data_IF_076288499969
#
_entry.id   IF_076288499969
#
_cell.length_a   1.000
_cell.length_b   1.000
_cell.length_c   1.000
_cell.angle_alpha   90.00
_cell.angle_beta   90.00
_cell.angle_gamma   90.00
#
_symmetry.space_group_name_H-M   'P 1'
#
loop_
_entity.id
_entity.type
_entity.pdbx_description
1 polymer ?
#
# COMPACT_ATOMS: atom_id res chain seq x y z
N UNK A 1 -39.16 50.82 -50.47
CA UNK A 1 -38.57 49.89 -49.84
C UNK A 1 -37.99 49.63 -49.12
N UNK A 2 -39.19 49.43 -47.97
CA UNK A 2 -38.72 49.27 -46.54
C UNK A 2 -38.24 48.34 -45.80
N UNK A 3 -36.87 48.21 -45.62
CA UNK A 3 -36.25 47.24 -44.78
C UNK A 3 -36.88 46.76 -43.81
N UNK A 4 -37.66 46.59 -43.08
CA UNK A 4 -38.00 46.04 -41.63
C UNK A 4 -37.12 44.86 -41.21
N UNK A 5 -36.75 45.72 -40.34
CA UNK A 5 -35.54 45.36 -38.89
C UNK A 5 -35.89 44.79 -37.79
N UNK A 6 -36.46 43.05 -38.08
CA UNK A 6 -36.79 42.29 -36.74
C UNK A 6 -35.77 42.50 -35.85
N UNK A 7 -35.97 42.95 -34.60
CA UNK A 7 -35.20 42.85 -33.37
C UNK A 7 -35.56 40.93 -33.28
N UNK A 8 -34.64 40.43 -33.35
CA UNK A 8 -34.82 39.18 -32.48
C UNK A 8 -34.44 39.50 -31.16
N UNK A 9 -35.19 39.34 -30.13
CA UNK A 9 -35.02 39.47 -28.65
C UNK A 9 -34.57 38.24 -28.31
N UNK A 10 -33.51 38.21 -27.77
CA UNK A 10 -32.78 37.26 -27.20
C UNK A 10 -33.18 37.16 -25.86
N UNK A 11 -34.29 35.68 -25.82
CA UNK A 11 -34.70 35.52 -24.53
C UNK A 11 -33.83 34.90 -23.54
N UNK A 12 -33.05 35.86 -22.28
CA UNK A 12 -32.30 35.37 -21.27
C UNK A 12 -32.93 34.00 -20.44
N UNK A 13 -32.94 33.13 -21.17
CA UNK A 13 -32.87 31.82 -20.22
C UNK A 13 -32.30 31.60 -18.85
N UNK A 14 -32.84 31.49 -18.00
CA UNK A 14 -32.50 30.95 -16.51
C UNK A 14 -32.70 29.77 -16.08
N UNK A 15 -31.82 29.02 -15.58
CA UNK A 15 -31.79 27.77 -14.48
C UNK A 15 -31.74 28.43 -12.80
N UNK A 16 -32.25 27.94 -12.10
CA UNK A 16 -31.96 28.31 -10.26
C UNK A 16 -32.35 26.94 -9.38
N UNK A 17 -31.98 27.13 -8.59
CA UNK A 17 -31.87 25.56 -7.65
C UNK A 17 -31.13 26.15 -6.54
N UNK A 18 -31.04 25.28 -5.55
CA UNK A 18 -30.75 25.09 -4.42
C UNK A 18 -29.63 24.03 -4.12
N UNK A 19 -28.51 24.06 -3.46
CA UNK A 19 -27.63 23.12 -3.45
C UNK A 19 -27.21 22.66 -1.66
N UNK A 20 -27.85 21.17 -1.09
CA UNK A 20 -27.37 20.95 0.00
C UNK A 20 -26.21 20.10 0.61
N UNK A 21 -25.78 19.77 1.91
CA UNK A 21 -25.26 18.55 1.73
C UNK A 21 -26.28 17.10 2.19
N UNK A 22 -25.98 16.08 1.92
CA UNK A 22 -26.88 15.42 1.49
C UNK A 22 -26.60 14.71 2.85
N UNK A 23 -25.88 14.87 3.96
CA UNK A 23 -25.52 14.08 5.54
C UNK A 23 -26.05 15.38 5.90
N UNK A 24 -26.07 16.44 6.43
CA UNK A 24 -26.21 17.43 7.26
C UNK A 24 -27.27 18.78 7.01
N UNK A 25 -27.93 18.30 5.55
CA UNK A 25 -29.08 19.08 5.06
C UNK A 25 -28.63 20.60 5.29
N UNK A 26 -27.46 21.01 5.28
CA UNK A 26 -27.03 21.97 5.35
C UNK A 26 -26.33 23.02 4.06
N UNK A 27 -26.97 24.09 3.95
CA UNK A 27 -26.57 24.88 2.32
C UNK A 27 -25.34 24.91 2.05
N UNK A 28 -24.79 24.45 1.19
CA UNK A 28 -23.43 24.55 0.44
C UNK A 28 -23.33 25.55 -0.20
N UNK A 29 -22.01 26.54 0.35
CA UNK A 29 -21.83 27.51 -1.00
C UNK A 29 -20.69 27.42 -1.20
N UNK A 30 -20.01 28.32 -2.50
CA UNK A 30 -18.98 28.27 -3.40
C UNK A 30 -19.44 26.79 -4.30
N UNK A 31 -20.17 26.35 -4.47
CA UNK A 31 -20.49 24.93 -5.36
C UNK A 31 -20.03 25.68 -6.36
N UNK A 32 -19.35 25.19 -7.17
CA UNK A 32 -19.40 25.26 -9.07
C UNK A 32 -20.11 24.59 -9.53
N UNK A 33 -21.20 25.55 -10.51
CA UNK A 33 -22.02 24.89 -11.04
C UNK A 33 -21.74 25.42 -12.61
N UNK A 34 -21.50 24.47 -13.51
CA UNK A 34 -21.23 24.90 -15.01
C UNK A 34 -21.79 23.49 -15.49
N UNK A 35 -22.10 23.83 -16.84
CA UNK A 35 -22.37 23.26 -18.27
C UNK A 35 -21.64 22.45 -18.88
N UNK A 36 -21.65 21.21 -18.95
CA UNK A 36 -20.79 20.83 -19.21
C UNK A 36 -20.93 20.47 -20.55
N UNK A 37 -19.66 20.94 -21.02
CA UNK A 37 -18.50 21.40 -22.53
C UNK A 37 -18.69 22.30 -22.68
N UNK A 38 -19.35 23.87 -21.80
CA UNK A 38 -19.48 24.85 -22.34
C UNK A 38 -18.83 25.79 -21.51
N UNK A 39 -18.37 26.93 -21.71
CA UNK A 39 -17.75 27.94 -20.78
C UNK A 39 -18.88 28.26 -19.87
N UNK A 40 -20.28 28.23 -19.41
CA UNK A 40 -21.04 28.53 -18.72
C UNK A 40 -21.02 28.02 -17.49
N UNK A 41 -20.97 29.00 -15.89
CA UNK A 41 -21.37 28.52 -15.04
C UNK A 41 -20.92 29.70 -14.26
N UNK A 42 -21.59 29.32 -12.95
CA UNK A 42 -22.07 30.00 -11.61
C UNK A 42 -21.47 29.76 -10.36
N UNK A 43 -21.86 29.70 -9.13
CA UNK A 43 -21.52 29.52 -7.91
C UNK A 43 -22.74 29.71 -6.82
N UNK A 44 -22.55 28.58 -5.90
CA UNK A 44 -23.36 28.79 -4.92
C UNK A 44 -23.56 29.93 -3.79
N UNK A 45 -24.49 30.46 -3.31
CA UNK A 45 -24.47 31.44 -2.30
C UNK A 45 -24.50 30.67 -0.92
N UNK A 46 -24.33 31.70 -0.10
CA UNK A 46 -24.43 31.11 1.34
C UNK A 46 -25.69 30.49 1.97
N UNK A 47 -26.54 30.66 1.64
CA UNK A 47 -27.51 30.47 1.49
C UNK A 47 -27.95 28.55 0.42
N UNK A 48 -26.73 28.23 -0.38
CA UNK A 48 -27.09 27.77 -1.40
C UNK A 48 -27.14 27.57 -1.96
N UNK A 49 -28.25 29.08 -2.77
CA UNK A 49 -29.16 29.06 -3.83
C UNK A 49 -28.37 29.29 -4.88
N UNK A 50 -28.36 29.12 -6.18
CA UNK A 50 -27.91 29.49 -7.44
C UNK A 50 -29.05 29.93 -8.48
N UNK A 51 -28.08 30.83 -9.32
CA UNK A 51 -28.69 31.25 -10.99
C UNK A 51 -27.59 30.98 -11.83
N UNK A 52 -27.97 30.69 -12.94
CA UNK A 52 -27.34 30.37 -14.27
C UNK A 52 -28.31 31.36 -15.57
N UNK A 53 -27.59 32.24 -16.01
CA UNK A 53 -28.16 32.94 -17.28
C UNK A 53 -27.39 32.53 -18.57
N UNK A 54 -28.75 33.15 -19.50
CA UNK A 54 -27.73 32.27 -20.95
C UNK A 54 -27.16 31.24 -21.02
N UNK A 55 -28.52 30.31 -21.03
CA UNK A 55 -28.21 29.04 -20.40
C UNK A 55 -28.42 28.11 -22.35
N UNK A 56 -28.09 27.37 -22.84
CA UNK A 56 -28.39 27.12 -24.42
C UNK A 56 -29.63 26.87 -24.43
N UNK A 57 -30.35 26.48 -25.61
CA UNK A 57 -31.86 26.35 -26.43
C UNK A 57 -31.66 24.60 -26.26
N UNK A 58 -30.71 24.20 -26.50
CA UNK A 58 -30.71 22.58 -26.48
C UNK A 58 -30.75 21.80 -24.58
N UNK A 59 -31.35 20.67 -24.73
CA UNK A 59 -31.12 19.71 -23.15
C UNK A 59 -29.38 19.79 -23.18
N UNK A 60 -28.90 19.97 -22.07
CA UNK A 60 -27.74 20.03 -21.45
C UNK A 60 -27.91 19.35 -19.62
N UNK A 61 -26.71 18.63 -19.79
CA UNK A 61 -26.20 18.28 -18.43
C UNK A 61 -25.36 19.31 -17.81
N UNK A 62 -25.70 19.59 -16.47
CA UNK A 62 -25.74 20.62 -15.63
C UNK A 62 -24.89 20.32 -14.06
N UNK A 63 -23.26 20.21 -14.18
CA UNK A 63 -22.42 19.54 -13.07
C UNK A 63 -22.19 20.36 -12.16
N UNK A 64 -21.66 20.21 -10.93
CA UNK A 64 -22.23 20.56 -9.66
C UNK A 64 -20.80 19.99 -8.89
N UNK A 65 -19.64 20.58 -8.64
CA UNK A 65 -18.52 20.42 -7.64
C UNK A 65 -18.46 21.60 -6.56
N UNK A 66 -17.83 20.86 -5.82
CA UNK A 66 -17.15 21.43 -4.50
C UNK A 66 -16.28 20.27 -3.94
N UNK A 67 -14.81 21.07 -3.74
CA UNK A 67 -13.91 19.93 -2.67
C UNK A 67 -15.13 19.57 -0.91
N UNK A 68 -14.21 18.28 -1.40
CA UNK A 68 -14.89 17.32 -0.35
C UNK A 68 -17.17 16.78 -0.54
N UNK A 69 -17.46 16.91 -1.72
CA UNK A 69 -18.46 16.14 -2.66
C UNK A 69 -17.82 15.71 -3.99
N UNK A 70 -18.87 14.84 -3.87
CA UNK A 70 -18.49 13.90 -4.89
C UNK A 70 -19.38 14.87 -5.77
N UNK A 71 -18.53 14.79 -7.31
CA UNK A 71 -19.18 15.27 -8.51
C UNK A 71 -20.60 14.91 -8.84
N UNK A 72 -21.58 15.83 -9.16
CA UNK A 72 -22.58 15.32 -9.14
C UNK A 72 -23.36 16.04 -10.62
N UNK A 73 -24.48 15.60 -11.38
CA UNK A 73 -24.50 15.73 -12.79
C UNK A 73 -26.48 15.99 -12.47
N UNK A 74 -26.62 16.40 -13.06
CA UNK A 74 -28.32 16.37 -13.46
C UNK A 74 -28.76 17.19 -15.09
N UNK A 75 -29.47 16.13 -15.40
CA UNK A 75 -29.73 16.04 -16.51
C UNK A 75 -31.12 17.37 -17.10
N UNK A 76 -30.97 18.48 -17.56
CA UNK A 76 -32.05 19.72 -17.83
C UNK A 76 -32.32 19.83 -19.33
N UNK A 77 -34.00 19.38 -19.22
CA UNK A 77 -34.77 19.32 -19.99
C UNK A 77 -35.21 21.11 -20.65
N UNK A 78 -34.77 22.32 -21.72
CA UNK A 78 -35.09 22.91 -21.48
C UNK A 78 -36.46 23.43 -22.50
N UNK A 79 -37.32 23.50 -21.93
CA UNK A 79 -38.98 23.68 -22.32
C UNK A 79 -39.04 25.10 -21.81
N UNK A 80 -38.99 25.58 -21.05
CA UNK A 80 -39.39 26.71 -20.19
C UNK A 80 -38.22 28.11 -20.31
N UNK A 81 -38.54 29.30 -20.14
CA UNK A 81 -37.18 30.32 -20.41
C UNK A 81 -37.19 30.33 -18.38
N UNK A 82 -37.42 29.92 -17.79
CA UNK A 82 -37.17 29.98 -16.12
C UNK A 82 -37.36 28.24 -16.19
N UNK A 83 -36.13 27.91 -15.43
CA UNK A 83 -36.01 26.58 -15.34
C UNK A 83 -35.68 26.31 -13.48
N UNK A 84 -36.45 25.60 -12.37
CA UNK A 84 -36.28 25.50 -11.22
C UNK A 84 -35.73 23.98 -11.31
N UNK A 85 -34.92 23.98 -10.66
CA UNK A 85 -34.21 22.82 -10.64
C UNK A 85 -34.48 22.11 -9.05
N UNK A 86 -35.25 22.74 -8.37
CA UNK A 86 -35.05 22.96 -7.28
C UNK A 86 -34.24 22.17 -5.93
N UNK A 87 -34.07 21.48 -4.88
CA UNK A 87 -32.89 21.30 -4.46
C UNK A 87 -32.10 20.24 -4.62
N UNK A 88 -30.82 19.88 -4.44
CA UNK A 88 -29.93 19.09 -5.06
C UNK A 88 -28.83 19.17 -3.84
N UNK A 89 -29.08 17.88 -3.47
CA UNK A 89 -28.17 17.30 -2.87
C UNK A 89 -26.80 16.72 -2.84
N UNK A 90 -25.57 17.08 -2.79
CA UNK A 90 -24.67 16.47 -2.85
C UNK A 90 -24.42 15.28 -1.86
N UNK A 91 -23.84 14.17 -2.21
CA UNK A 91 -22.79 13.58 -0.92
C UNK A 91 -21.50 13.90 -0.32
N UNK A 92 -21.46 13.86 0.62
CA UNK A 92 -19.87 14.01 0.86
C UNK A 92 -19.09 13.14 0.31
N UNK A 93 -18.30 14.05 -0.58
CA UNK A 93 -16.69 13.33 -0.81
C UNK A 93 -16.21 12.60 0.05
N UNK A 94 -16.14 11.65 1.30
CA UNK A 94 -15.07 11.83 1.77
C UNK A 94 -13.50 11.63 0.75
N UNK A 95 -13.18 12.81 1.18
CA UNK A 95 -11.84 13.61 0.13
C UNK A 95 -11.10 11.82 -0.01
N UNK A 96 -11.61 10.77 -0.93
CA UNK A 96 -10.77 10.38 -1.22
C UNK A 96 -9.72 11.35 -2.34
N UNK A 97 -8.97 11.56 -2.18
CA UNK A 97 -7.78 11.46 -2.86
C UNK A 97 -8.05 10.38 -3.84
N UNK A 98 -8.14 10.06 -5.30
CA UNK A 98 -8.36 8.88 -5.39
C UNK A 98 -7.37 7.72 -4.42
N UNK A 99 -7.72 7.62 -3.38
CA UNK A 99 -7.25 6.13 -2.74
C UNK A 99 -7.21 5.24 -3.78
N UNK A 100 -6.30 5.53 -4.35
CA UNK A 100 -6.17 3.88 -4.86
C UNK A 100 -6.51 3.06 -3.75
N UNK A 101 -7.64 2.62 -3.43
CA UNK A 101 -8.28 1.28 -3.16
C UNK A 101 -7.38 0.50 -3.90
N UNK A 102 -6.33 0.39 -2.92
CA UNK A 102 -5.68 -0.95 -2.95
C UNK A 102 -6.11 -1.55 -1.85
N UNK A 103 -7.05 -2.39 -2.12
CA UNK A 103 -8.53 -2.90 -1.66
C UNK A 103 -7.71 -3.28 -0.30
N UNK A 104 -7.77 -2.98 0.87
CA UNK A 104 -7.73 -3.45 1.83
C UNK A 104 -8.22 -5.28 1.92
N UNK A 105 -7.54 -6.13 1.28
CA UNK A 105 -7.61 -7.12 1.05
C UNK A 105 -9.29 -7.85 0.85
N UNK A 106 -10.05 -7.13 -0.03
CA UNK A 106 -11.08 -7.33 -0.34
C UNK A 106 -11.18 -8.95 0.17
N UNK A 107 -10.77 -10.03 0.14
CA UNK A 107 -10.13 -10.93 0.62
C UNK A 107 -10.59 -11.10 2.27
N UNK A 108 -10.26 -10.16 3.14
CA UNK A 108 -10.39 -10.00 4.47
C UNK A 108 -12.10 -9.32 4.64
N UNK A 109 -12.67 -9.07 3.93
CA UNK A 109 -13.96 -8.68 4.15
C UNK A 109 -13.89 -7.33 4.84
N UNK A 110 -15.27 -7.09 4.98
CA UNK A 110 -15.94 -5.82 5.98
C UNK A 110 -15.38 -6.41 7.55
N UNK A 111 -14.68 -6.69 8.08
CA UNK A 111 -14.22 -7.28 9.11
C UNK A 111 -13.37 -6.65 9.57
N UNK A 112 -13.67 -5.39 10.03
CA UNK A 112 -12.62 -4.22 10.86
C UNK A 112 -13.01 -5.23 12.34
N UNK A 113 -12.06 -6.09 12.50
CA UNK A 113 -11.89 -6.66 13.84
C UNK A 113 -10.98 -5.49 14.83
N UNK A 114 -11.52 -5.58 16.03
CA UNK A 114 -11.19 -4.13 16.79
C UNK A 114 -9.33 -4.54 17.16
N UNK A 115 -8.87 -5.59 17.03
CA UNK A 115 -7.20 -5.88 16.82
C UNK A 115 -6.75 -5.98 16.10
N UNK A 116 -6.99 -5.10 14.49
CA UNK A 116 -6.51 -4.93 13.98
C UNK A 116 -6.24 -3.21 13.44
N UNK A 117 -4.97 -2.59 13.09
CA UNK A 117 -4.74 -1.60 13.01
C UNK A 117 -4.08 -1.60 11.19
N UNK A 118 -4.50 -0.99 10.46
CA UNK A 118 -5.37 -0.36 9.32
C UNK A 118 -4.09 0.68 9.04
N UNK A 119 -2.86 1.31 8.52
CA UNK A 119 -2.58 2.44 7.97
C UNK A 119 -2.40 2.26 6.54
N UNK A 120 -3.06 3.06 5.56
CA UNK A 120 -2.93 3.58 4.34
C UNK A 120 -3.61 4.90 3.38
N UNK A 121 -2.95 5.82 2.66
CA UNK A 121 -3.23 6.57 1.98
C UNK A 121 -2.61 7.87 3.11
N UNK A 122 -3.61 8.84 3.58
CA UNK A 122 -2.72 9.85 3.99
C UNK A 122 -2.30 9.76 5.84
N UNK A 123 -2.93 8.84 5.99
CA UNK A 123 -2.24 8.11 7.55
C UNK A 123 -1.35 7.58 7.14
N UNK A 124 -0.52 6.97 6.27
CA UNK A 124 0.79 6.28 6.34
C UNK A 124 1.82 7.58 5.81
N UNK A 125 1.42 8.73 4.84
CA UNK A 125 2.17 9.53 4.65
C UNK A 125 2.23 10.26 5.99
N UNK A 126 1.19 10.73 6.69
CA UNK A 126 1.42 11.64 8.33
C UNK A 126 2.76 10.86 8.93
N UNK A 127 2.48 9.41 9.21
CA UNK A 127 3.36 8.90 9.70
C UNK A 127 4.71 8.42 9.30
N UNK A 128 4.88 8.03 8.27
CA UNK A 128 6.39 7.91 7.15
C UNK A 128 6.97 8.26 8.11
N UNK A 129 8.50 7.56 8.08
CA UNK A 129 9.45 7.60 8.92
C UNK A 129 10.35 7.11 7.95
N UNK A 130 11.98 6.90 7.84
CA UNK A 130 12.90 6.25 7.29
C UNK A 130 12.68 4.88 6.97
N UNK A 131 12.07 4.52 8.64
CA UNK A 131 11.72 3.17 8.41
C UNK A 131 10.42 2.27 8.87
N UNK A 132 9.94 1.75 8.64
CA UNK A 132 9.00 0.68 9.14
C UNK A 132 8.88 0.71 10.81
N UNK A 133 9.54 0.42 11.72
CA UNK A 133 9.23 0.74 13.02
C UNK A 133 9.61 1.64 13.30
N UNK A 134 9.62 2.80 12.94
CA UNK A 134 9.93 4.34 13.08
C UNK A 134 7.95 4.86 13.04
N UNK A 135 8.11 4.45 11.86
CA UNK A 135 6.71 4.68 11.35
C UNK A 135 5.66 3.94 11.71
N UNK A 136 5.52 3.10 12.43
CA UNK A 136 4.39 2.48 13.62
C UNK A 136 4.97 2.77 14.67
N UNK A 137 5.67 3.82 15.28
CA UNK A 137 6.11 3.61 17.16
C UNK A 137 4.72 4.28 17.91
N UNK A 138 4.20 4.87 17.08
CA UNK A 138 3.02 5.68 18.13
C UNK A 138 1.94 4.65 18.01
N UNK A 139 1.84 3.61 16.96
CA UNK A 139 0.80 2.39 17.36
C UNK A 139 0.66 1.45 18.41
N UNK A 140 -0.16 1.37 18.83
CA UNK A 140 -0.68 0.74 20.29
C UNK A 140 -0.17 -0.86 20.29
N UNK A 141 0.82 -0.89 21.20
CA UNK A 141 1.39 -2.45 20.94
C UNK A 141 2.95 -2.62 20.41
N UNK A 142 3.21 -1.50 20.13
CA UNK A 142 4.43 -1.52 19.28
C UNK A 142 5.14 -0.57 19.79
N UNK A 143 6.15 -1.31 20.13
CA UNK A 143 7.88 -0.69 20.32
C UNK A 143 8.88 -0.92 19.34
N UNK A 144 9.99 -0.35 19.65
CA UNK A 144 11.20 -0.68 18.86
C UNK A 144 12.22 -1.29 19.21
N UNK A 145 12.93 -1.59 18.64
CA UNK A 145 14.51 -1.78 19.03
C UNK A 145 15.42 -1.23 17.68
N UNK A 146 16.70 -1.14 18.12
CA UNK A 146 17.86 -0.64 17.28
C UNK A 146 18.81 -0.38 17.49
N UNK A 147 20.00 -0.67 16.34
CA UNK A 147 21.03 -0.36 16.71
C UNK A 147 21.72 0.79 15.62
N UNK A 148 21.18 1.58 15.19
CA UNK A 148 20.97 2.52 14.61
C UNK A 148 19.79 2.95 13.51
N UNK A 149 19.82 4.03 12.66
CA UNK A 149 18.78 4.05 12.32
C UNK A 149 18.15 3.83 10.95
N UNK A 150 18.81 2.62 10.38
CA UNK A 150 18.09 2.02 9.36
C UNK A 150 17.85 0.61 9.87
N UNK A 151 18.62 -0.22 11.09
CA UNK A 151 17.97 -1.24 12.00
C UNK A 151 17.33 -0.70 12.45
N UNK A 152 16.38 -0.32 12.47
CA UNK A 152 15.11 0.03 13.82
C UNK A 152 14.07 -1.16 13.05
N UNK A 153 13.71 -1.89 13.77
CA UNK A 153 12.59 -3.06 14.21
C UNK A 153 11.36 -2.86 14.82
N UNK A 154 10.60 -3.65 14.26
CA UNK A 154 9.38 -3.38 15.34
C UNK A 154 9.23 -4.34 16.33
N UNK A 155 8.84 -4.08 17.76
CA UNK A 155 8.59 -5.29 18.71
C UNK A 155 7.29 -5.06 18.83
N UNK A 156 6.51 -6.07 18.52
CA UNK A 156 5.05 -6.54 18.68
C UNK A 156 4.33 -6.84 19.52
N UNK A 157 3.64 -6.16 20.90
CA UNK A 157 3.24 -6.92 22.40
C UNK A 157 4.45 -7.40 23.30
N UNK A 158 5.34 -6.55 22.94
CA UNK A 158 7.04 -7.12 23.81
C UNK A 158 7.79 -8.35 23.22
N UNK A 159 7.21 -9.05 21.61
CA UNK A 159 8.14 -9.96 21.08
C UNK A 159 8.66 -9.34 20.05
N UNK A 160 10.00 -9.64 19.92
CA UNK A 160 10.92 -9.21 18.94
C UNK A 160 11.32 -10.93 17.86
N UNK A 161 11.93 -10.41 17.07
CA UNK A 161 12.80 -11.38 15.84
C UNK A 161 11.31 -12.64 15.51
N UNK A 162 11.74 -13.72 15.36
CA UNK A 162 11.06 -14.73 14.85
C UNK A 162 9.37 -14.96 15.06
N UNK A 163 8.73 -14.52 16.25
CA UNK A 163 7.52 -14.41 17.07
C UNK A 163 6.69 -13.70 16.51
N UNK A 164 6.90 -12.77 15.97
CA UNK A 164 5.57 -12.13 14.40
C UNK A 164 5.83 -12.69 12.99
N UNK A 165 5.22 -11.44 12.09
CA UNK A 165 5.77 -12.09 10.80
C UNK A 165 5.44 -10.73 10.48
N UNK A 166 6.10 -10.65 9.38
CA UNK A 166 7.01 -9.40 8.48
C UNK A 166 6.74 -9.98 6.93
N UNK A 167 5.35 -9.56 6.61
CA UNK A 167 5.13 -9.76 5.44
C UNK A 167 4.72 -8.54 4.12
N UNK A 168 4.49 -9.32 3.02
CA UNK A 168 4.39 -7.93 2.05
C UNK A 168 3.25 -9.15 0.86
N UNK A 169 1.84 -8.21 1.22
CA UNK A 169 0.91 -9.03 0.60
C UNK A 169 0.46 -10.47 1.26
N UNK A 170 0.83 -10.66 2.39
CA UNK A 170 0.32 -12.19 3.10
C UNK A 170 1.47 -13.36 2.57
N UNK A 171 2.36 -13.07 2.46
CA UNK A 171 3.96 -14.15 2.18
C UNK A 171 5.07 -13.13 3.15
N UNK A 172 5.96 -13.93 3.52
CA UNK A 172 6.72 -13.59 4.18
C UNK A 172 7.86 -12.14 3.56
N UNK A 173 8.13 -11.15 3.74
CA UNK A 173 9.01 -10.57 3.40
C UNK A 173 10.54 -10.56 2.59
N UNK A 174 10.97 -11.87 3.06
CA UNK A 174 12.30 -12.98 2.42
C UNK A 174 13.53 -12.20 2.28
N UNK A 175 13.31 -11.33 3.99
CA UNK A 175 15.05 -10.76 4.41
C UNK A 175 15.14 -11.48 5.59
N UNK A 176 16.54 -11.30 6.06
CA UNK A 176 17.16 -11.91 7.15
C UNK A 176 16.66 -10.81 8.50
N UNK A 177 15.99 -9.34 8.93
CA UNK A 177 15.94 -8.82 9.30
C UNK A 177 15.27 -9.17 11.05
N UNK A 178 14.93 -10.75 10.90
CA UNK A 178 14.47 -11.12 11.84
C UNK A 178 15.15 -11.84 13.00
N UNK A 179 16.40 -12.00 12.22
CA UNK A 179 17.74 -12.80 12.31
C UNK A 179 18.86 -11.99 13.48
N UNK A 180 18.84 -11.07 13.28
CA UNK A 180 19.82 -10.16 14.20
C UNK A 180 19.47 -9.04 14.45
N UNK A 181 19.98 -7.78 15.34
CA UNK A 181 20.14 -6.81 15.36
C UNK A 181 20.33 -5.84 14.77
N UNK A 182 21.56 -5.64 13.38
CA UNK A 182 21.96 -5.10 12.98
C UNK A 182 21.47 -5.62 11.26
N UNK A 183 20.19 -6.41 11.12
CA UNK A 183 20.02 -6.77 9.84
C UNK A 183 18.78 -5.45 9.92
N UNK A 184 18.89 -4.98 8.73
CA UNK A 184 17.69 -3.89 8.35
C UNK A 184 16.37 -4.60 7.87
N UNK A 185 15.60 -4.25 8.21
CA UNK A 185 14.11 -4.47 7.30
C UNK A 185 13.88 -4.14 5.55
N UNK A 186 14.16 -4.72 4.81
CA UNK A 186 14.51 -4.96 3.66
C UNK A 186 12.94 -3.70 2.76
N UNK A 187 12.89 -2.82 3.09
CA UNK A 187 11.67 -2.08 2.78
C UNK A 187 12.25 -0.48 2.63
N UNK A 188 11.70 0.07 1.76
CA UNK A 188 11.73 1.57 2.03
C UNK A 188 10.07 2.14 2.21
N UNK A 189 9.54 3.03 3.28
CA UNK A 189 7.84 3.45 3.65
C UNK A 189 7.48 3.90 2.71
N UNK A 190 8.17 5.18 1.38
CA UNK A 190 8.27 5.93 0.57
C UNK A 190 7.55 4.80 -0.32
N UNK A 191 7.73 3.54 -0.39
CA UNK A 191 7.42 2.66 -1.46
C UNK A 191 5.69 1.66 -0.80
N UNK A 192 5.09 2.02 0.54
CA UNK A 192 4.24 0.99 1.19
C UNK A 192 3.03 2.13 0.68
N UNK A 193 1.85 1.07 0.33
CA UNK A 193 0.48 1.37 -0.05
C UNK A 193 -0.13 1.43 1.57
N UNK A 194 -0.16 0.39 2.21
CA UNK A 194 -0.78 -0.26 3.69
C UNK A 194 -0.21 -0.66 4.25
N UNK A 195 0.47 -0.47 5.72
CA UNK A 195 0.45 -1.43 6.75
C UNK A 195 -0.72 -1.62 7.37
N UNK A 196 -0.62 -3.49 7.39
CA UNK A 196 -1.78 -3.93 8.48
C UNK A 196 -1.17 -4.86 9.39
N UNK A 197 -1.60 -4.44 10.91
CA UNK A 197 -1.32 -5.20 11.89
C UNK A 197 -2.18 -6.57 12.01
N UNK A 198 -2.17 -7.35 12.02
CA UNK A 198 -3.39 -8.10 12.09
C UNK A 198 -3.16 -9.25 13.50
N UNK A 199 -3.48 -9.66 14.29
CA UNK A 199 -3.91 -10.14 15.47
C UNK A 199 -5.45 -11.37 15.74
N UNK A 200 -4.95 -12.07 16.19
CA UNK A 200 -5.86 -12.94 16.90
C UNK A 200 -5.97 -14.09 15.70
N UNK A 201 -6.92 -15.32 15.45
CA UNK A 201 -7.26 -15.86 14.86
C UNK A 201 -6.81 -16.11 13.32
N UNK A 202 -7.43 -14.73 12.55
CA UNK A 202 -6.94 -13.83 10.89
C UNK A 202 -5.07 -14.37 10.65
N UNK A 203 -3.92 -14.18 12.31
CA UNK A 203 -2.90 -14.02 11.79
C UNK A 203 -2.32 -15.24 11.18
N UNK A 204 -3.18 -16.63 11.55
CA UNK A 204 -2.41 -17.96 11.49
C UNK A 204 -2.52 -18.17 9.61
N UNK A 205 -3.48 -17.64 9.22
CA UNK A 205 -3.14 -17.54 7.06
C UNK A 205 -2.16 -17.28 7.11
N UNK A 206 -1.17 -16.24 7.61
CA UNK A 206 0.29 -16.18 7.63
C UNK A 206 0.83 -16.57 7.51
N UNK A 207 0.93 -17.49 8.18
CA UNK A 207 2.24 -18.23 8.87
C UNK A 207 2.16 -18.77 10.45
N UNK A 208 3.29 -19.74 10.82
CA UNK A 208 2.36 -20.64 11.89
C UNK A 208 3.47 -19.61 13.67
N UNK A 209 4.58 -18.73 12.91
CA UNK A 209 5.52 -17.83 13.60
C UNK A 209 4.18 -16.46 14.18
N UNK A 210 3.06 -16.84 13.96
CA UNK A 210 1.79 -15.62 14.61
C UNK A 210 1.80 -15.17 16.08
N UNK A 211 2.61 -15.66 16.77
CA UNK A 211 2.33 -15.52 18.35
C UNK A 211 1.79 -14.19 18.86
N UNK A 212 2.32 -13.08 18.24
CA UNK A 212 2.49 -11.91 18.72
C UNK A 212 1.57 -10.89 17.40
N UNK A 213 1.11 -11.90 16.26
CA UNK A 213 0.67 -11.16 15.40
C UNK A 213 1.42 -11.31 14.36
N UNK A 214 0.72 -10.12 13.07
CA UNK A 214 1.90 -10.24 11.75
C UNK A 214 1.39 -8.43 11.55
N UNK A 215 2.73 -8.13 10.74
CA UNK A 215 2.48 -6.93 9.93
C UNK A 215 2.68 -7.18 8.45
N UNK A 216 1.70 -6.59 7.69
CA UNK A 216 1.33 -6.84 6.77
C UNK A 216 1.04 -5.84 6.16
N UNK A 217 2.86 -5.53 5.12
CA UNK A 217 2.91 -4.29 4.51
C UNK A 217 2.65 -4.54 2.81
N UNK A 218 1.66 -3.57 2.25
CA UNK A 218 1.83 -3.61 0.81
C UNK A 218 2.14 -2.69 0.09
N UNK A 219 3.08 -2.83 -0.75
CA UNK A 219 4.13 -1.77 -1.69
C UNK A 219 2.89 -1.57 -2.68
N UNK A 220 4.35 -0.69 -3.35
CA UNK A 220 3.71 -0.24 -5.46
C UNK A 220 3.77 -1.40 -5.42
N UNK A 221 2.88 -2.21 -6.26
CA UNK A 221 2.60 -3.13 -6.97
C UNK A 221 1.49 -2.95 -8.13
N UNK A 222 0.96 -4.06 -9.06
CA UNK A 222 0.18 -3.77 -9.91
C UNK A 222 -0.97 -3.23 -9.76
N UNK A 223 -1.96 -2.64 -9.80
CA UNK A 223 -3.05 -2.09 -9.31
C UNK A 223 -4.36 -2.87 -9.23
N UNK A 224 -5.31 -3.33 -8.66
CA UNK A 224 -6.53 -4.59 -8.66
C UNK A 224 -6.97 -3.96 -10.02
N UNK A 225 -7.36 -2.43 -10.30
CA UNK A 225 -8.33 -2.26 -11.12
C UNK A 225 -7.74 -1.68 -12.20
N UNK A 226 -7.51 -1.62 -13.80
CA UNK A 226 -7.43 -0.63 -14.54
C UNK A 226 -7.16 0.82 -14.38
N UNK A 227 -6.39 1.94 -14.82
CA UNK A 227 -6.45 3.06 -14.62
C UNK A 227 -7.01 3.47 -16.14
N UNK A 228 -7.85 4.26 -16.18
CA UNK A 228 -8.56 4.30 -17.43
C UNK A 228 -7.86 5.90 -18.27
N UNK A 229 -6.72 6.20 -17.92
CA UNK A 229 -5.64 7.01 -18.45
C UNK A 229 -4.28 6.76 -17.68
N UNK A 230 -3.36 7.40 -18.03
CA UNK A 230 -2.22 7.25 -17.45
C UNK A 230 -1.86 7.98 -16.43
N UNK A 231 -1.45 7.23 -15.41
CA UNK A 231 -1.25 8.22 -14.04
C UNK A 231 -0.01 8.34 -13.72
N UNK A 232 -0.14 9.27 -13.08
CA UNK A 232 1.33 9.71 -12.07
C UNK A 232 1.75 10.31 -10.50
N UNK A 233 2.35 9.75 -9.92
CA UNK A 233 2.09 9.99 -8.58
C UNK A 233 3.20 10.01 -8.05
N UNK A 234 3.81 10.65 -6.80
CA UNK A 234 5.32 10.87 -6.26
C UNK A 234 5.06 11.72 -5.15
N UNK A 235 6.17 11.28 -4.32
CA UNK A 235 6.12 11.27 -2.93
C UNK A 235 7.57 12.38 -2.54
N UNK A 236 7.78 13.05 -2.07
CA UNK A 236 9.04 13.67 -2.20
C UNK A 236 9.38 14.31 -0.16
N UNK A 237 10.40 13.79 0.54
CA UNK A 237 10.35 14.47 1.68
C UNK A 237 11.52 14.74 2.04
N UNK A 238 12.25 15.69 3.17
CA UNK A 238 13.39 15.91 3.61
C UNK A 238 13.44 15.94 5.31
N UNK A 239 14.45 15.73 5.64
CA UNK A 239 14.21 15.97 7.42
C UNK A 239 15.72 16.51 8.02
N UNK A 240 15.76 17.57 9.03
CA UNK A 240 16.82 17.96 9.29
C UNK A 240 17.33 17.03 10.46
N UNK A 241 16.86 16.22 10.85
CA UNK A 241 17.04 15.30 12.53
C UNK A 241 18.43 14.95 11.98
N UNK A 242 18.03 13.51 10.68
CA UNK A 242 19.05 12.90 10.23
C UNK A 242 19.45 13.37 9.19
N UNK A 243 19.70 14.57 8.78
CA UNK A 243 19.67 15.13 7.10
C UNK A 243 19.26 14.26 5.88
N UNK A 244 17.94 13.33 6.12
CA UNK A 244 17.57 12.96 4.83
C UNK A 244 16.70 13.77 3.85
N UNK A 245 16.63 12.53 2.95
CA UNK A 245 16.00 13.09 1.70
C UNK A 245 15.50 12.17 1.01
N UNK A 246 14.34 11.78 0.49
CA UNK A 246 13.82 10.65 -0.24
C UNK A 246 13.05 11.47 -1.42
N UNK A 247 12.73 10.14 -2.30
CA UNK A 247 11.89 10.79 -3.39
C UNK A 247 11.62 9.37 -3.59
N UNK A 248 9.93 9.46 -4.04
CA UNK A 248 9.61 7.96 -4.95
C UNK A 248 8.54 8.43 -5.64
N UNK A 249 8.75 7.86 -7.32
CA UNK A 249 7.83 8.36 -8.18
C UNK A 249 7.48 7.14 -8.48
N UNK A 250 6.07 7.00 -9.29
CA UNK A 250 5.25 5.90 -9.82
C UNK A 250 4.10 6.21 -10.74
N UNK A 251 4.18 5.68 -11.71
CA UNK A 251 3.69 5.65 -13.29
C UNK A 251 3.10 4.39 -13.58
N UNK A 252 1.76 4.68 -13.68
CA UNK A 252 0.41 3.91 -14.83
C UNK A 252 0.41 4.35 -15.98
N UNK A 253 0.72 3.06 -17.22
CA UNK A 253 0.33 3.27 -18.18
C UNK A 253 -0.54 1.95 -19.01
N UNK A 254 -1.73 2.92 -19.34
CA UNK A 254 -2.69 1.37 -19.67
C UNK A 254 -2.93 1.79 -20.75
N UNK A 255 -3.17 0.87 -21.39
CA UNK A 255 -3.18 0.32 -23.27
C UNK A 255 -3.99 -1.06 -23.36
N UNK A 256 -5.09 -0.43 -23.74
CA UNK A 256 -6.47 -1.56 -24.54
C UNK A 256 -6.67 -2.21 -22.69
N UNK A 257 -6.66 -3.59 -22.61
CA UNK A 257 -7.05 -4.13 -21.68
C UNK A 257 -5.48 -4.61 -20.38
N UNK A 258 -4.52 -4.17 -20.70
CA UNK A 258 -3.30 -4.40 -20.23
C UNK A 258 -2.81 -2.78 -19.09
N UNK A 259 -2.08 -2.71 -18.84
CA UNK A 259 -1.10 -1.74 -18.02
C UNK A 259 0.04 -2.09 -17.15
N UNK A 260 0.89 -1.02 -17.44
CA UNK A 260 2.29 -0.95 -17.50
C UNK A 260 2.36 -0.62 -16.25
N UNK A 261 3.12 -0.77 -15.16
CA UNK A 261 3.73 0.42 -14.22
C UNK A 261 5.11 0.14 -13.64
N UNK A 262 5.33 1.36 -13.13
CA UNK A 262 6.69 1.23 -13.00
C UNK A 262 6.96 2.34 -11.74
N UNK A 263 7.68 2.34 -11.21
CA UNK A 263 8.47 2.86 -10.04
C UNK A 263 10.14 3.09 -9.12
N UNK A 264 10.46 4.43 -9.13
CA UNK A 264 11.69 4.26 -8.81
C UNK A 264 11.88 4.86 -7.66
N UNK A 265 12.11 5.01 -6.38
CA UNK A 265 12.87 5.19 -5.02
C UNK A 265 14.20 5.32 -4.87
N UNK A 266 14.72 6.89 -4.05
CA UNK A 266 15.67 6.80 -3.45
C UNK A 266 15.24 7.65 -2.45
N UNK A 267 16.24 6.88 -1.14
CA UNK A 267 16.55 7.68 0.19
C UNK A 267 17.98 8.04 0.14
N UNK A 268 18.61 9.30 0.94
CA UNK A 268 19.24 9.46 1.22
C UNK A 268 19.50 9.63 2.47
N UNK A 269 19.63 9.59 3.95
CA UNK A 269 20.00 9.40 5.43
C UNK A 269 21.20 9.94 6.00
N UNK A 270 21.58 11.45 6.48
CA UNK A 270 22.86 11.29 7.12
C UNK A 270 23.31 10.04 8.43
N UNK A 271 24.01 10.56 9.23
CA UNK A 271 24.47 10.50 10.46
C UNK A 271 23.42 10.52 11.81
N UNK A 272 23.04 9.88 12.31
CA UNK A 272 22.08 10.19 13.31
C UNK A 272 22.47 11.56 14.55
N UNK A 273 21.49 12.61 14.27
CA UNK A 273 22.04 13.69 15.46
C UNK A 273 21.58 13.06 16.78
N UNK A 274 22.41 12.96 18.05
CA UNK A 274 22.28 12.98 18.87
C UNK A 274 22.55 14.16 20.11
N UNK A 275 22.22 14.21 21.29
CA UNK A 275 22.27 15.39 22.53
C UNK A 275 23.67 15.30 22.50
N UNK A 276 24.81 14.20 22.07
CA UNK A 276 25.88 14.50 22.28
C UNK A 276 26.56 14.49 20.72
N UNK A 277 26.14 14.77 19.35
CA UNK A 277 26.48 14.86 18.70
C UNK A 277 26.18 14.04 17.43
N UNK A 278 26.67 13.83 16.42
CA UNK A 278 26.39 13.15 15.14
C UNK A 278 27.00 11.75 15.68
N UNK A 279 26.27 10.61 16.13
CA UNK A 279 26.37 9.46 15.66
C UNK A 279 27.28 8.65 14.38
N UNK A 280 28.39 8.46 14.33
CA UNK A 280 28.74 7.88 13.64
C UNK A 280 28.72 6.55 12.87
N UNK A 281 28.95 6.18 11.49
CA UNK A 281 28.26 5.27 10.78
C UNK A 281 27.03 4.92 11.03
N UNK A 282 25.81 5.86 10.60
CA UNK A 282 24.64 5.42 11.00
C UNK A 282 23.56 6.06 9.70
N UNK A 283 24.43 6.25 8.86
CA UNK A 283 24.00 6.62 7.54
C UNK A 283 23.42 5.38 6.73
N UNK A 284 22.63 5.64 5.58
CA UNK A 284 21.64 5.11 4.85
C UNK A 284 21.62 5.18 3.50
N UNK A 285 21.43 4.78 2.12
CA UNK A 285 21.21 4.83 1.20
C UNK A 285 20.43 3.49 0.52
N UNK A 286 19.22 3.55 0.53
CA UNK A 286 18.39 2.69 -0.25
C UNK A 286 17.80 3.39 -1.48
N UNK A 287 17.58 2.56 -2.39
CA UNK A 287 17.43 2.61 -3.84
C UNK A 287 16.62 1.75 -4.52
N UNK A 288 15.37 2.07 -4.52
CA UNK A 288 14.25 0.76 -5.65
C UNK A 288 13.96 1.25 -6.83
N UNK A 289 13.94 0.13 -7.69
CA UNK A 289 12.94 0.14 -8.63
C UNK A 289 12.00 -0.74 -8.51
N UNK A 290 10.98 -0.72 -9.41
CA UNK A 290 9.50 -1.75 -9.73
C UNK A 290 9.07 -1.56 -10.93
N UNK A 291 9.09 -2.91 -11.78
CA UNK A 291 8.40 -2.56 -13.08
C UNK A 291 6.99 -4.19 -12.95
N UNK A 292 6.64 -4.03 -13.85
CA UNK A 292 5.23 -4.81 -13.94
C UNK A 292 4.80 -4.08 -15.00
N UNK A 293 3.49 -5.53 -15.61
CA UNK A 293 2.63 -5.39 -16.48
C UNK A 293 1.21 -6.64 -15.91
N UNK A 294 0.10 -5.89 -15.78
CA UNK A 294 -1.02 -6.62 -15.90
C UNK A 294 -1.99 -6.70 -16.87
N UNK A 295 -2.96 -7.60 -17.39
CA UNK A 295 -3.48 -8.10 -17.88
C UNK A 295 -4.90 -7.74 -17.13
N UNK A 296 -5.95 -7.23 -17.58
CA UNK A 296 -7.76 -7.44 -16.82
C UNK A 296 -8.77 -7.69 -17.85
N UNK A 297 -9.79 -8.37 -17.20
CA UNK A 297 -10.41 -8.76 -17.45
C UNK A 297 -11.89 -8.46 -16.95
N UNK A 298 -13.14 -8.49 -17.36
CA UNK A 298 -14.25 -8.61 -16.11
C UNK A 298 -14.26 -9.13 -15.53
N UNK A 299 -13.37 -10.54 -15.18
CA UNK A 299 -13.56 -11.85 -14.14
C UNK A 299 -12.14 -11.43 -13.25
N UNK A 300 -10.78 -10.57 -13.30
CA UNK A 300 -10.11 -10.49 -12.50
C UNK A 300 -8.73 -10.26 -13.51
N UNK A 301 -7.71 -10.25 -13.01
CA UNK A 301 -6.26 -9.72 -13.65
C UNK A 301 -5.26 -11.07 -13.01
N UNK A 302 -4.59 -10.91 -14.48
CA UNK A 302 -3.29 -11.58 -14.23
C UNK A 302 -2.03 -10.58 -14.68
N UNK A 303 -0.98 -10.85 -13.85
CA UNK A 303 0.19 -9.90 -14.20
C UNK A 303 1.46 -10.34 -13.29
N UNK A 304 2.49 -10.04 -14.08
CA UNK A 304 3.93 -10.29 -13.59
C UNK A 304 5.04 -8.88 -13.37
N UNK A 305 6.01 -9.06 -12.64
CA UNK A 305 6.62 -7.79 -11.97
C UNK A 305 7.75 -8.29 -11.33
N UNK A 306 8.80 -7.53 -11.21
CA UNK A 306 10.11 -7.53 -11.07
C UNK A 306 10.48 -6.56 -10.01
N UNK A 307 10.79 -6.39 -8.84
CA UNK A 307 11.23 -5.14 -8.05
C UNK A 307 12.63 -5.47 -7.80
N UNK A 308 13.10 -4.30 -7.43
CA UNK A 308 14.73 -4.53 -6.81
C UNK A 308 14.74 -3.33 -5.82
N UNK A 309 15.61 -3.68 -4.58
CA UNK A 309 16.00 -3.12 -3.53
C UNK A 309 17.32 -3.15 -3.13
N UNK A 310 18.23 -2.01 -3.13
CA UNK A 310 19.48 -2.03 -2.77
C UNK A 310 19.90 -0.61 -1.27
N UNK A 311 20.31 -1.36 0.05
CA UNK A 311 20.31 -0.65 0.83
C UNK A 311 21.83 -0.63 1.43
N UNK A 312 22.27 0.47 1.36
CA UNK A 312 23.84 0.67 2.27
C UNK A 312 23.33 1.37 3.27
N UNK A 313 24.27 0.39 4.71
CA UNK A 313 24.03 1.34 5.55
C UNK A 313 25.15 0.85 6.65
N UNK A 314 25.47 2.00 7.34
CA UNK A 314 26.38 1.70 8.46
C UNK A 314 25.89 1.48 9.64
N UNK A 315 26.09 0.13 10.84
CA UNK A 315 26.10 0.25 12.51
C UNK A 315 27.31 0.80 13.13
N UNK A 316 26.52 1.35 13.87
CA UNK A 316 27.83 2.46 14.95
C UNK A 316 28.86 1.37 15.64
N UNK A 317 29.51 2.32 15.87
CA UNK A 317 31.08 1.53 16.76
C UNK A 317 30.72 1.37 18.46
N UNK A 318 30.71 0.09 18.84
CA UNK A 318 31.30 -0.38 19.72
C UNK A 318 32.20 -0.41 20.68
N UNK A 319 32.45 -0.25 21.54
CA UNK A 319 33.76 -0.69 22.58
C UNK A 319 34.16 -2.30 22.58
N UNK A 320 33.02 -2.85 22.82
CA UNK A 320 32.75 -3.83 23.71
C UNK A 320 32.47 -5.08 21.91
N UNK A 321 32.53 -4.60 20.69
CA UNK A 321 32.58 -5.23 19.46
C UNK A 321 33.53 -4.62 18.22
N UNK A 322 33.00 -4.27 17.11
CA UNK A 322 33.58 -3.42 16.20
C UNK A 322 33.76 -2.21 16.47
N UNK A 323 34.31 -1.68 17.02
CA UNK A 323 34.97 -0.34 17.36
C UNK A 323 34.81 0.50 16.30
N UNK A 324 35.23 0.53 15.11
CA UNK A 324 34.74 1.39 14.31
C UNK A 324 33.53 1.05 13.40
N UNK A 325 32.85 -0.03 13.88
CA UNK A 325 31.45 0.02 13.34
C UNK A 325 31.42 -1.17 12.19
N UNK A 326 30.38 -1.52 11.42
CA UNK A 326 30.30 -1.65 10.96
C UNK A 326 29.30 -1.41 9.03
N UNK A 327 29.62 -1.76 8.16
CA UNK A 327 28.91 -1.32 6.80
C UNK A 327 28.52 -2.65 6.05
N UNK A 328 27.17 -2.34 5.51
CA UNK A 328 26.50 -2.78 5.20
C UNK A 328 26.01 -3.32 3.94
N UNK A 329 25.67 -3.60 3.19
CA UNK A 329 26.10 -3.60 1.78
C UNK A 329 24.46 -5.01 1.78
N UNK A 330 22.76 -4.61 1.09
CA UNK A 330 21.91 -5.33 0.91
C UNK A 330 21.56 -4.83 -0.07
N UNK A 331 21.16 -6.31 -1.07
CA UNK A 331 20.54 -6.71 -2.50
C UNK A 331 19.21 -7.34 -2.26
N UNK A 332 18.18 -6.91 -3.01
CA UNK A 332 17.06 -7.72 -2.54
C UNK A 332 16.25 -7.70 -4.48
N UNK A 333 15.95 -8.84 -4.75
CA UNK A 333 15.13 -8.81 -6.02
C UNK A 333 13.71 -9.72 -5.72
N UNK A 334 12.70 -8.98 -5.62
CA UNK A 334 11.58 -9.93 -6.12
C UNK A 334 10.98 -10.24 -7.24
N UNK A 335 10.71 -11.44 -7.97
CA UNK A 335 9.97 -11.68 -9.06
C UNK A 335 8.64 -12.07 -8.67
N UNK A 336 7.07 -11.75 -9.13
CA UNK A 336 6.08 -12.35 -8.89
C UNK A 336 5.04 -12.33 -9.52
N UNK A 337 4.61 -13.40 -9.88
CA UNK A 337 3.47 -13.70 -10.60
C UNK A 337 1.98 -13.68 -10.09
N UNK A 338 1.07 -13.02 -10.11
CA UNK A 338 -0.04 -12.82 -9.59
C UNK A 338 -1.76 -13.24 -10.46
N UNK A 339 -2.50 -13.70 -10.26
CA UNK A 339 -3.68 -14.58 -10.78
C UNK A 339 -4.61 -14.18 -10.24
N UNK A 340 -5.67 -13.15 -10.15
CA UNK A 340 -6.73 -13.05 -9.52
C UNK A 340 -7.98 -13.33 -10.21
N UNK A 341 -9.19 -13.85 -9.75
CA UNK A 341 -10.20 -14.33 -10.45
C UNK A 341 -11.47 -14.24 -9.76
N UNK A 342 -12.60 -13.62 -9.87
CA UNK A 342 -13.64 -14.21 -9.48
C UNK A 342 -14.00 -15.27 -10.26
N UNK A 343 -15.16 -16.00 -9.36
CA UNK A 343 -15.45 -17.12 -9.43
C UNK A 343 -16.78 -17.70 -9.06
N UNK A 344 -17.19 -18.39 -9.79
CA UNK A 344 -18.53 -18.56 -9.49
C UNK A 344 -19.26 -20.03 -9.06
N UNK A 345 -18.26 -21.27 -9.52
CA UNK A 345 -18.42 -22.72 -9.85
C UNK A 345 -18.13 -22.93 -8.02
N UNK A 346 -17.59 -22.33 -7.17
CA UNK A 346 -17.63 -23.06 -5.90
C UNK A 346 -18.59 -22.16 -4.79
N UNK A 347 -19.70 -23.14 -4.66
CA UNK A 347 -20.64 -22.05 -3.73
C UNK A 347 -19.90 -21.70 -2.67
N UNK A 348 -20.46 -20.94 -1.54
CA UNK A 348 -19.35 -19.81 -0.52
C UNK A 348 -17.99 -19.42 -0.97
N UNK A 349 -17.40 -19.21 -2.01
CA UNK A 349 -16.50 -18.68 -2.49
C UNK A 349 -16.52 -18.05 -3.74
N UNK A 350 -16.27 -16.17 -3.43
CA UNK A 350 -16.30 -15.41 -4.18
C UNK A 350 -15.07 -15.38 -5.44
N UNK A 351 -13.44 -15.32 -4.51
CA UNK A 351 -12.42 -15.32 -5.40
C UNK A 351 -11.68 -16.28 -5.31
N UNK A 352 -10.61 -16.43 -6.30
CA UNK A 352 -9.13 -17.03 -6.61
C UNK A 352 -8.47 -16.62 -6.55
N UNK A 353 -6.94 -16.65 -5.43
CA UNK A 353 -5.85 -15.88 -5.78
C UNK A 353 -5.31 -16.73 -5.81
N UNK A 354 -3.81 -16.90 -6.48
CA UNK A 354 -2.86 -17.11 -7.26
C UNK A 354 -1.78 -16.45 -7.21
N UNK A 355 -0.43 -16.51 -6.33
CA UNK A 355 0.64 -15.81 -6.84
C UNK A 355 1.64 -16.78 -6.22
N UNK A 356 2.67 -16.77 -7.67
CA UNK A 356 3.92 -17.12 -7.55
C UNK A 356 4.87 -16.08 -7.03
N UNK A 357 5.76 -16.34 -6.33
CA UNK A 357 7.16 -15.33 -5.73
C UNK A 357 8.15 -16.19 -5.90
N UNK A 358 9.55 -15.17 -6.25
CA UNK A 358 10.94 -15.74 -6.11
C UNK A 358 11.81 -14.33 -5.67
N UNK A 359 12.45 -14.48 -4.16
CA UNK A 359 12.88 -13.77 -3.60
C UNK A 359 14.44 -14.27 -3.51
N UNK A 360 15.30 -13.12 -3.74
CA UNK A 360 16.88 -13.55 -4.18
C UNK A 360 17.34 -12.04 -3.13
N UNK A 361 17.46 -12.20 -1.82
CA UNK A 361 18.09 -11.57 -1.27
C UNK A 361 19.75 -12.25 -0.96
N UNK A 362 20.79 -10.64 -0.66
CA UNK A 362 22.00 -10.85 -0.47
C UNK A 362 22.58 -9.83 0.81
N UNK A 363 23.13 -9.75 1.45
CA UNK A 363 23.45 -9.52 3.01
C UNK A 363 25.43 -9.43 2.63
N UNK A 364 25.76 -8.81 2.98
CA UNK A 364 27.29 -8.15 2.89
C UNK A 364 27.74 -7.43 4.45
N UNK A 365 28.17 -8.02 4.97
CA UNK A 365 29.03 -6.78 5.87
C UNK A 365 30.57 -7.23 6.02
N UNK A 366 30.88 -5.71 6.38
CA UNK A 366 32.20 -5.25 6.05
C UNK A 366 31.92 -4.74 7.59
N UNK A 367 33.65 -4.91 7.45
CA UNK A 367 34.24 -4.05 9.14
C UNK A 367 34.73 -2.82 8.32
N UNK A 368 34.46 -1.42 9.15
CA UNK A 368 34.55 -0.50 8.46
C UNK A 368 36.03 0.03 8.54
N UNK A 369 36.17 0.38 6.85
CA UNK A 369 38.04 0.65 6.40
C UNK A 369 38.02 -1.25 5.74
N UNK A 370 37.54 -1.98 6.04
CA UNK A 370 37.99 -2.96 5.48
C UNK A 370 36.94 -3.68 3.86
N UNK A 371 38.36 -4.14 3.18
CA UNK A 371 37.43 -4.12 1.65
C UNK A 371 37.17 -5.79 1.12
N UNK A 372 37.07 -6.69 2.40
CA UNK A 372 36.43 -8.14 2.24
C UNK A 372 35.34 -8.11 3.38
N UNK A 373 34.31 -8.46 3.01
CA UNK A 373 32.71 -8.84 3.99
C UNK A 373 33.43 -9.83 4.40
N UNK A 374 33.46 -9.72 5.70
CA UNK A 374 33.57 -10.45 6.88
C UNK A 374 32.29 -11.54 7.24
N UNK A 375 31.37 -11.24 6.57
CA UNK A 375 29.74 -12.13 6.88
C UNK A 375 29.31 -11.75 5.34
N UNK A 376 28.75 -12.72 5.13
CA UNK A 376 28.35 -12.93 3.39
C UNK A 376 26.97 -13.81 3.76
N UNK A 377 25.91 -13.07 3.64
CA UNK A 377 24.50 -14.17 3.57
C UNK A 377 23.62 -14.19 2.40
N UNK A 378 23.05 -15.03 1.84
CA UNK A 378 22.14 -15.02 0.85
C UNK A 378 20.90 -15.88 1.51
N UNK A 379 20.03 -15.83 0.64
CA UNK A 379 18.77 -16.24 0.69
C UNK A 379 17.71 -16.45 -0.82
N UNK A 380 17.45 -17.58 -1.06
CA UNK A 380 16.73 -17.53 -1.84
C UNK A 380 15.49 -18.49 -1.61
N UNK A 381 14.02 -17.88 -2.15
CA UNK A 381 12.97 -18.39 -1.49
C UNK A 381 12.21 -18.57 -3.10
N UNK A 382 11.06 -19.25 -3.34
CA UNK A 382 10.44 -19.58 -3.85
C UNK A 382 9.45 -20.08 -3.49
N UNK A 383 7.79 -19.13 -3.81
CA UNK A 383 6.78 -19.40 -2.85
C UNK A 383 5.42 -19.65 -3.80
N UNK A 384 4.52 -20.33 -3.97
CA UNK A 384 3.57 -20.52 -4.50
C UNK A 384 2.24 -20.72 -3.64
N UNK A 385 1.35 -19.82 -3.72
CA UNK A 385 0.14 -19.58 -2.90
C UNK A 385 -1.02 -19.58 -3.64
N UNK A 386 -1.78 -20.52 -2.92
CA UNK A 386 -3.29 -20.43 -3.67
C UNK A 386 -4.18 -20.11 -2.72
N UNK A 387 -5.26 -19.26 -2.73
CA UNK A 387 -6.75 -19.32 -1.76
C UNK A 387 -7.64 -19.07 -2.66
N UNK A 388 -8.44 -19.63 -1.83
CA UNK A 388 -9.93 -19.17 -2.28
C UNK A 388 -10.75 -18.27 -1.03
N UNK A 389 -11.72 -17.14 -1.75
CA UNK A 389 -11.64 -16.38 -0.06
C UNK A 389 -13.42 -15.83 -0.17
N UNK A 390 -14.07 -16.67 0.34
CA UNK A 390 -15.63 -16.26 0.11
C UNK A 390 -16.26 -14.73 1.04
N UNK A 391 -17.29 -14.64 1.87
CA UNK A 391 -17.58 -13.50 2.69
C UNK A 391 -17.28 -13.98 4.42
N UNK A 392 -17.51 -14.79 4.79
CA UNK A 392 -17.24 -15.24 5.98
C UNK A 392 -15.62 -16.40 6.42
N UNK A 393 -15.50 -17.14 4.88
CA UNK A 393 -14.51 -17.83 4.66
C UNK A 393 -13.14 -17.16 4.17
N UNK A 394 -11.85 -18.16 4.46
CA UNK A 394 -10.68 -18.12 3.60
C UNK A 394 -10.31 -19.63 3.61
N UNK A 395 -10.19 -20.16 2.65
CA UNK A 395 -8.96 -21.21 2.51
C UNK A 395 -7.81 -21.14 1.50
N UNK A 396 -6.65 -22.31 1.79
CA UNK A 396 -5.32 -21.96 1.15
C UNK A 396 -4.29 -22.84 0.99
N UNK A 397 -2.94 -22.81 0.72
CA UNK A 397 -2.42 -23.41 0.69
C UNK A 397 -0.96 -23.15 0.32
N UNK A 398 -0.06 -23.16 0.67
CA UNK A 398 1.37 -22.66 0.42
C UNK A 398 2.22 -23.61 0.53
N UNK A 399 3.02 -23.63 -0.79
CA UNK A 399 4.59 -24.42 -1.07
C UNK A 399 5.53 -23.24 -0.80
N UNK A 400 6.20 -23.54 -0.49
CA UNK A 400 7.51 -22.50 0.08
C UNK A 400 9.11 -23.25 -0.35
N UNK A 401 9.69 -23.31 -1.13
CA UNK A 401 11.30 -23.77 -0.87
C UNK A 401 12.49 -22.54 -0.85
N UNK A 402 12.61 -22.26 0.26
CA UNK A 402 14.24 -21.65 0.86
C UNK A 402 15.20 -22.44 1.07
N UNK A 403 16.21 -21.84 0.23
CA UNK A 403 17.59 -21.95 0.37
C UNK A 403 18.78 -20.85 0.98
N UNK A 404 18.90 -20.98 2.23
CA UNK A 404 19.79 -20.00 2.77
C UNK A 404 21.37 -20.59 2.96
N UNK A 405 22.32 -19.31 2.63
CA UNK A 405 23.94 -19.54 2.48
C UNK A 405 24.47 -18.35 2.88
N UNK A 406 25.22 -18.94 3.94
CA UNK A 406 26.70 -18.69 4.96
C UNK A 406 27.59 -18.35 4.45
N UNK A 407 28.46 -17.03 3.99
CA UNK A 407 30.06 -17.60 3.95
C UNK A 407 30.53 -16.53 4.95
N UNK A 408 32.18 -16.27 5.06
CA UNK A 408 32.70 -15.65 5.74
C UNK A 408 32.86 -16.41 7.13
N UNK A 409 33.00 -15.47 8.14
CA UNK A 409 32.78 -15.83 9.38
C UNK A 409 31.74 -16.38 10.27
N UNK A 410 31.15 -16.71 9.56
CA UNK A 410 29.49 -17.21 10.10
C UNK A 410 29.38 -18.41 10.69
N UNK A 411 28.89 -18.94 11.29
CA UNK A 411 29.00 -20.52 11.57
C UNK A 411 27.45 -21.16 11.69
N UNK A 412 26.66 -20.42 10.91
CA UNK A 412 25.87 -21.10 10.71
C UNK A 412 25.58 -22.02 9.08
N UNK A 413 25.52 -23.42 9.31
CA UNK A 413 25.24 -24.36 7.66
C UNK A 413 24.67 -23.35 6.77
N UNK A 414 24.48 -23.85 5.40
CA UNK A 414 23.85 -23.66 4.59
C UNK A 414 22.82 -24.69 4.48
N UNK A 415 21.39 -24.02 4.72
CA UNK A 415 20.68 -24.72 4.49
C UNK A 415 19.30 -24.56 3.51
N UNK A 416 18.47 -25.43 3.35
CA UNK A 416 17.74 -26.04 2.57
C UNK A 416 16.60 -26.32 3.52
N UNK A 417 15.48 -26.05 3.04
CA UNK A 417 14.13 -26.05 3.72
C UNK A 417 13.22 -26.23 2.50
N UNK A 418 11.73 -26.85 3.11
CA UNK A 418 10.47 -26.88 2.34
C UNK A 418 9.46 -27.02 3.28
N UNK A 419 8.57 -26.10 2.78
CA UNK A 419 7.53 -26.17 3.25
C UNK A 419 6.07 -26.39 2.59
N UNK A 420 5.48 -26.90 3.16
CA UNK A 420 3.73 -26.93 2.77
C UNK A 420 2.99 -27.00 3.90
N UNK A 421 1.84 -25.87 3.64
CA UNK A 421 1.10 -25.90 4.31
C UNK A 421 -0.36 -25.61 3.73
N UNK A 422 -1.13 -26.16 4.57
CA UNK A 422 -2.79 -26.22 4.62
C UNK A 422 -3.69 -24.91 5.64
N UNK A 423 -4.41 -24.23 5.20
CA UNK A 423 -4.78 -22.74 6.49
C UNK A 423 -6.68 -22.73 5.94
N UNK A 424 -6.63 -22.33 7.00
CA UNK A 424 -8.40 -22.01 6.70
C UNK A 424 -8.88 -21.16 7.62
N UNK A 425 -9.58 -19.86 7.99
CA UNK A 425 -10.33 -19.04 8.45
C UNK A 425 -11.89 -19.35 8.00
N UNK A 426 -12.47 -19.34 9.30
CA UNK A 426 -14.02 -18.70 9.06
C UNK A 426 -14.50 -17.61 10.07
N UNK A 427 -15.22 -17.10 9.42
CA UNK A 427 -15.95 -16.33 10.52
C UNK A 427 -17.45 -16.27 11.08
N UNK A 428 -17.97 -16.22 11.99
CA UNK A 428 -19.70 -16.18 11.77
C UNK A 428 -20.02 -14.84 13.24
N UNK A 429 -20.86 -13.94 12.60
CA UNK A 429 -21.88 -13.49 13.27
C UNK A 429 -23.22 -13.37 13.88
N UNK A 430 -22.99 -13.54 15.26
CA UNK A 430 -24.49 -13.84 15.73
C UNK A 430 -24.99 -11.93 16.41
N UNK A 431 -25.74 -12.32 16.69
CA UNK A 431 -26.39 -10.99 17.01
C UNK A 431 -25.61 -9.77 17.66
N UNK A 432 -25.05 -10.39 18.87
CA UNK A 432 -23.92 -9.98 19.59
C UNK A 432 -22.47 -10.48 20.06
N UNK A 433 -22.10 -11.33 19.42
CA UNK A 433 -21.15 -12.13 19.15
C UNK A 433 -20.50 -12.14 17.83
N UNK A 434 -19.25 -12.15 17.61
CA UNK A 434 -18.21 -12.44 16.30
C UNK A 434 -17.46 -13.87 16.99
N UNK A 435 -17.51 -14.79 16.34
CA UNK A 435 -16.79 -15.99 16.45
C UNK A 435 -15.62 -15.88 15.20
N UNK A 436 -14.26 -16.08 15.85
CA UNK A 436 -13.50 -16.37 14.85
C UNK A 436 -12.93 -17.72 15.05
N UNK A 437 -12.49 -18.44 13.89
CA UNK A 437 -11.47 -19.46 14.05
C UNK A 437 -10.82 -19.73 13.06
N UNK A 438 -9.17 -20.25 13.24
CA UNK A 438 -8.74 -20.45 12.24
C UNK A 438 -7.93 -22.04 12.54
N UNK A 439 -6.99 -22.01 11.62
CA UNK A 439 -6.20 -23.45 11.73
C UNK A 439 -5.23 -23.45 10.76
N UNK A 440 -4.00 -23.81 10.96
CA UNK A 440 -2.70 -24.31 10.26
C UNK A 440 -2.26 -25.51 10.66
N UNK A 441 -2.02 -26.23 9.21
CA UNK A 441 -1.19 -27.70 9.47
C UNK A 441 -0.17 -27.15 8.55
N UNK A 442 1.31 -27.38 8.75
CA UNK A 442 2.47 -27.15 8.10
C UNK A 442 3.28 -28.82 8.59
N UNK A 443 3.73 -28.88 6.85
CA UNK A 443 5.06 -29.89 6.59
C UNK A 443 6.15 -29.26 6.68
N UNK A 444 7.27 -29.03 7.67
CA UNK A 444 8.33 -28.93 7.67
C UNK A 444 9.74 -29.28 7.30
N UNK A 445 10.65 -29.35 6.25
CA UNK A 445 11.46 -29.99 6.50
C UNK A 445 13.18 -29.44 6.16
N UNK A 446 13.62 -29.36 7.41
CA UNK A 446 15.21 -28.67 7.34
C UNK A 446 16.52 -29.44 6.78
N UNK A 447 17.36 -29.09 5.68
CA UNK A 447 18.46 -30.19 5.48
C UNK A 447 19.22 -29.26 5.52
N UNK A 448 20.19 -28.91 6.39
CA UNK A 448 21.71 -28.17 6.99
C UNK A 448 22.40 -28.91 5.99
N UNK A 449 23.17 -28.64 5.14
CA UNK A 449 24.16 -29.01 4.38
C UNK A 449 25.84 -29.56 5.99
N UNK A 450 25.50 -31.27 5.80
CA UNK A 450 26.63 -31.60 6.17
C UNK A 450 28.08 -31.41 6.00
N UNK A 451 28.78 -30.63 7.16
CA UNK A 451 30.32 -30.20 6.54
C UNK A 451 30.82 -31.39 6.80
N UNK A 452 31.96 -32.47 5.89
CA UNK A 452 31.93 -33.28 5.20
C UNK A 452 33.39 -32.39 6.04
N UNK A 453 34.08 -32.61 7.51
CA UNK A 453 34.77 -32.14 7.84
C UNK A 453 36.05 -33.32 7.32
#
# INVERSE_FOLDING_TARGET
MLSVLSIVHAQNRKISGFVFSGQTNSSLENVNIFIKGEDIGTSSKSDGSFSLENIPFDDFELSFRIIGYEDTSVFVVTKDVQISIGRIYLKLSVLDFEEIHVGAHPELGNIQSLSNISLSGSAIQEKMKGTLAASLQNETGIAITSMGQATARPILRGYGGDRFLLTDGGLELGDLSQTSGDHAVSMDMSSAQSVNIIRGAKALLFGSNTIAGVIDIKKNSLPELQFSRSHFHGVLGASNGDNSSFANAVYHYPFKNNQITASALSRNTGEQITPKGALKNTSSINNGFFAGIANYSNNGRTGISIESLTMDYGIPGSPEGHINGVDIEMEKITQKFEHHRDITFFPNFKTFDLEQRFVKYEHQEYETKKTFAAVDLGQQIFSLQGKFTGEDRVIGSLFQYRKFIAGGFYWTPNTDEINLSLFGFREKEFNFVTLQASSRVEFLTVKPETSNQ
#
